data_IF_551367877592
#
_entry.id   IF_551367877592
#
_cell.length_a   1.000
_cell.length_b   1.000
_cell.length_c   1.000
_cell.angle_alpha   90.00
_cell.angle_beta   90.00
_cell.angle_gamma   90.00
#
_symmetry.space_group_name_H-M   'P 1'
#
loop_
_entity.id
_entity.type
_entity.pdbx_description
1 polymer ?
#
# COMPACT_ATOMS: atom_id res chain seq x y z
N UNK A 1 32.89 -6.65 48.66
CA UNK A 1 32.04 -6.23 47.25
C UNK A 1 32.42 -6.88 45.97
N UNK A 2 32.63 -8.51 45.97
CA UNK A 2 32.99 -9.50 45.03
C UNK A 2 31.36 -10.29 44.68
N UNK A 3 30.69 -10.35 45.45
CA UNK A 3 29.59 -11.20 45.18
C UNK A 3 28.41 -10.48 44.86
N UNK A 4 28.21 -9.35 44.71
CA UNK A 4 27.03 -8.12 43.60
C UNK A 4 27.53 -8.69 42.43
N UNK A 5 29.43 -8.71 41.60
CA UNK A 5 29.38 -8.45 40.13
C UNK A 5 28.97 -9.54 39.98
N UNK A 6 29.02 -10.82 40.48
CA UNK A 6 28.78 -12.15 40.00
C UNK A 6 27.17 -12.57 39.81
N UNK A 7 26.39 -12.07 40.37
CA UNK A 7 24.52 -11.71 39.95
C UNK A 7 24.49 -10.86 39.23
N UNK A 8 25.24 -9.76 38.86
CA UNK A 8 25.23 -9.01 38.07
C UNK A 8 25.66 -9.43 36.29
N UNK A 9 26.83 -10.41 36.63
CA UNK A 9 27.48 -11.14 35.26
C UNK A 9 26.29 -12.36 35.09
N UNK A 10 25.57 -12.87 35.97
CA UNK A 10 24.67 -13.96 35.76
C UNK A 10 23.47 -13.33 35.00
N UNK A 11 22.74 -11.94 35.56
CA UNK A 11 21.86 -11.53 34.70
C UNK A 11 21.70 -10.87 33.49
N UNK A 12 23.13 -10.61 33.10
CA UNK A 12 23.22 -10.51 31.90
C UNK A 12 23.34 -11.54 31.10
N UNK A 13 24.35 -12.55 31.40
CA UNK A 13 23.79 -14.25 30.82
C UNK A 13 22.61 -14.51 30.56
N UNK A 14 21.05 -13.90 31.38
CA UNK A 14 20.21 -14.50 31.64
C UNK A 14 19.70 -13.44 30.31
N UNK A 15 19.99 -12.37 30.03
CA UNK A 15 19.36 -11.81 29.28
C UNK A 15 20.09 -11.59 27.78
N UNK A 16 21.44 -11.91 27.50
CA UNK A 16 21.91 -12.58 26.49
C UNK A 16 21.38 -14.03 26.06
N UNK A 17 20.92 -14.70 26.65
CA UNK A 17 20.37 -16.52 26.56
C UNK A 17 18.78 -15.50 25.78
N UNK A 18 18.11 -14.98 26.87
CA UNK A 18 16.67 -14.80 26.94
C UNK A 18 16.53 -13.71 25.65
N UNK A 19 17.45 -13.38 24.89
CA UNK A 19 17.59 -12.51 23.66
C UNK A 19 18.54 -13.06 22.31
N UNK A 20 18.65 -14.41 22.64
CA UNK A 20 19.17 -15.44 21.95
C UNK A 20 18.45 -16.74 21.38
N UNK A 21 17.69 -16.87 21.80
CA UNK A 21 16.37 -17.52 20.95
C UNK A 21 16.26 -16.96 19.64
N UNK A 22 16.80 -16.12 18.73
CA UNK A 22 16.76 -16.30 17.52
C UNK A 22 17.98 -16.32 16.63
N UNK A 23 18.39 -18.04 17.00
CA UNK A 23 19.36 -18.28 15.54
C UNK A 23 18.43 -18.88 14.98
N UNK A 24 18.42 -18.04 13.98
CA UNK A 24 17.29 -18.19 12.60
C UNK A 24 18.57 -19.17 11.35
N UNK A 25 19.36 -19.92 11.88
CA UNK A 25 19.95 -20.85 10.68
C UNK A 25 19.41 -21.90 10.07
N UNK A 26 19.23 -22.31 8.86
CA UNK A 26 18.45 -22.85 8.29
C UNK A 26 17.09 -22.37 7.72
N UNK A 27 16.87 -21.18 7.14
CA UNK A 27 15.89 -20.67 6.49
C UNK A 27 16.02 -20.24 5.35
N UNK A 28 17.10 -19.43 4.72
CA UNK A 28 17.42 -18.36 4.12
C UNK A 28 17.14 -18.30 2.57
N UNK A 29 17.51 -19.53 2.05
CA UNK A 29 17.24 -19.59 0.67
C UNK A 29 15.71 -20.08 0.38
N UNK A 30 14.73 -20.62 0.91
CA UNK A 30 13.54 -21.12 0.87
C UNK A 30 12.64 -19.84 1.18
N UNK A 31 12.91 -18.36 2.21
CA UNK A 31 11.99 -17.65 2.11
C UNK A 31 12.83 -16.63 1.37
N UNK A 32 14.00 -16.53 1.05
CA UNK A 32 14.07 -15.59 -0.50
C UNK A 32 13.45 -15.69 -1.66
N UNK A 33 13.30 -17.39 -2.24
CA UNK A 33 12.22 -17.95 -3.37
C UNK A 33 11.27 -17.38 -3.02
N UNK A 34 10.67 -17.82 -2.11
CA UNK A 34 9.26 -17.32 -1.82
C UNK A 34 8.73 -15.63 -1.60
N UNK A 35 9.83 -15.28 -1.49
CA UNK A 35 9.42 -13.72 -1.16
C UNK A 35 9.72 -13.18 -3.03
N UNK A 36 10.24 -13.54 -3.89
CA UNK A 36 10.41 -13.39 -5.08
C UNK A 36 9.81 -13.75 -5.47
N UNK A 37 8.66 -14.90 -5.61
CA UNK A 37 7.80 -15.48 -5.99
C UNK A 37 6.68 -14.37 -6.08
N UNK A 38 6.34 -14.42 -4.60
CA UNK A 38 5.16 -14.11 -4.15
C UNK A 38 5.04 -12.42 -4.45
N UNK A 39 6.43 -11.34 -4.90
CA UNK A 39 6.09 -9.95 -4.78
C UNK A 39 5.70 -9.97 -6.45
N UNK A 40 5.57 -10.86 -7.34
CA UNK A 40 4.85 -10.94 -8.45
C UNK A 40 3.46 -10.79 -8.73
N UNK A 41 3.06 -10.90 -6.89
CA UNK A 41 1.27 -11.32 -6.91
C UNK A 41 0.71 -10.14 -6.40
N UNK A 42 1.86 -9.59 -5.15
CA UNK A 42 1.49 -8.11 -4.39
C UNK A 42 1.67 -6.90 -5.59
N UNK A 43 3.08 -6.98 -6.67
CA UNK A 43 3.21 -6.07 -7.20
C UNK A 43 1.02 -5.79 -8.55
N UNK A 44 1.12 -7.31 -8.82
CA UNK A 44 -0.15 -7.32 -9.39
C UNK A 44 -1.11 -6.46 -8.54
N UNK A 45 -1.28 -6.87 -7.37
CA UNK A 45 -2.01 -6.87 -6.03
C UNK A 45 -2.35 -5.30 -5.93
N UNK A 46 -1.24 -4.83 -5.86
CA UNK A 46 -1.42 -3.08 -5.53
C UNK A 46 -1.43 -2.72 -7.39
N UNK A 47 -0.90 -2.85 -7.99
CA UNK A 47 -1.29 -2.21 -9.55
C UNK A 47 -2.62 -2.32 -9.97
N UNK A 48 -3.39 -3.65 -9.68
CA UNK A 48 -5.11 -3.32 -9.88
C UNK A 48 -5.92 -2.83 -8.66
N UNK A 49 -5.63 -3.03 -7.46
CA UNK A 49 -5.87 -1.64 -6.50
C UNK A 49 -5.92 -0.04 -7.32
N UNK A 50 -4.48 0.09 -7.76
CA UNK A 50 -4.36 1.40 -8.19
C UNK A 50 -5.31 2.21 -9.36
N UNK A 51 -5.16 0.96 -10.60
CA UNK A 51 -5.83 0.97 -11.89
C UNK A 51 -7.31 0.71 -11.38
N UNK A 52 -8.02 0.21 -10.84
CA UNK A 52 -9.75 -0.03 -10.25
C UNK A 52 -10.11 1.56 -10.06
N UNK A 53 -9.20 1.75 -8.82
CA UNK A 53 -9.83 3.22 -8.22
C UNK A 53 -9.37 3.92 -9.14
N UNK A 54 -8.61 4.23 -10.10
CA UNK A 54 -8.26 5.30 -11.59
C UNK A 54 -9.43 5.09 -12.19
N UNK A 55 -9.88 3.65 -12.90
CA UNK A 55 -10.98 3.67 -13.81
C UNK A 55 -12.50 4.20 -12.76
N UNK A 56 -12.32 4.20 -11.75
CA UNK A 56 -13.41 4.98 -11.10
C UNK A 56 -13.25 6.51 -11.33
N UNK A 57 -12.34 6.87 -10.59
CA UNK A 57 -12.34 8.42 -10.90
C UNK A 57 -12.03 8.51 -12.55
N UNK A 58 -11.81 7.99 -13.21
CA UNK A 58 -11.88 8.79 -14.55
C UNK A 58 -13.59 8.42 -15.47
N UNK A 59 -14.71 7.39 -14.68
CA UNK A 59 -15.88 8.01 -14.99
C UNK A 59 -16.47 8.53 -14.36
N UNK A 60 -15.64 9.64 -13.58
CA UNK A 60 -16.23 10.99 -13.41
C UNK A 60 -16.68 11.54 -14.88
N UNK A 61 -15.55 11.73 -15.46
CA UNK A 61 -15.67 12.74 -16.82
C UNK A 61 -16.58 11.90 -17.32
N UNK A 62 -17.01 11.20 -17.55
CA UNK A 62 -17.67 9.96 -19.13
C UNK A 62 -19.14 9.62 -18.92
N UNK A 63 -19.44 10.28 -17.07
CA UNK A 63 -20.71 9.74 -16.71
C UNK A 63 -21.37 10.33 -15.45
N UNK A 64 -22.77 10.71 -15.72
CA UNK A 64 -23.73 11.39 -14.92
C UNK A 64 -24.30 10.93 -13.70
N UNK A 65 -23.79 9.39 -13.18
CA UNK A 65 -23.70 9.00 -12.21
C UNK A 65 -23.79 9.72 -10.54
N UNK A 66 -24.70 8.97 -9.75
CA UNK A 66 -25.14 9.34 -8.51
C UNK A 66 -23.55 9.00 -7.72
N UNK A 67 -23.40 9.52 -6.33
CA UNK A 67 -22.20 9.71 -5.30
C UNK A 67 -22.29 7.89 -4.99
N UNK A 68 -23.65 7.38 -4.62
CA UNK A 68 -23.94 6.41 -4.07
C UNK A 68 -23.42 5.36 -4.93
N UNK A 69 -22.92 5.05 -6.38
CA UNK A 69 -22.81 4.36 -7.52
C UNK A 69 -21.07 4.72 -7.21
N UNK A 70 -20.60 5.48 -7.00
CA UNK A 70 -18.76 5.89 -6.98
C UNK A 70 -18.83 5.08 -5.47
N UNK A 71 -20.04 5.67 -4.25
CA UNK A 71 -19.57 4.81 -3.07
C UNK A 71 -19.69 3.01 -3.15
N UNK A 72 -20.43 2.81 -3.84
CA UNK A 72 -20.59 0.62 -3.90
C UNK A 72 -19.07 0.89 -4.43
N UNK A 73 -18.49 1.21 -5.76
CA UNK A 73 -17.57 1.31 -6.49
C UNK A 73 -15.82 1.33 -5.94
N UNK A 74 -16.06 2.30 -4.88
CA UNK A 74 -14.81 3.11 -4.46
C UNK A 74 -14.73 1.52 -3.07
N UNK A 75 -15.63 0.89 -2.38
CA UNK A 75 -15.68 0.33 -1.35
C UNK A 75 -15.27 -1.22 -1.47
N UNK A 76 -15.41 -1.40 -2.61
CA UNK A 76 -14.63 -2.44 -3.65
C UNK A 76 -13.16 -2.92 -3.12
N UNK A 77 -12.35 -2.17 -3.91
CA UNK A 77 -11.40 -1.32 -4.35
C UNK A 77 -10.42 -1.12 -2.59
N UNK A 78 -11.58 0.48 -2.31
CA UNK A 78 -10.47 1.54 -0.93
C UNK A 78 -11.01 0.99 0.80
N UNK A 79 -10.15 1.11 0.99
CA UNK A 79 -10.86 0.96 2.71
C UNK A 79 -10.61 2.05 3.56
N UNK A 80 -11.12 2.39 4.63
CA UNK A 80 -10.64 3.26 5.62
C UNK A 80 -9.70 3.91 5.50
N UNK A 81 -9.20 5.14 6.75
CA UNK A 81 -9.83 6.16 5.82
C UNK A 81 -9.59 6.97 4.39
N UNK A 82 -9.16 6.18 3.83
CA UNK A 82 -8.93 6.61 2.22
C UNK A 82 -10.21 6.88 1.54
N UNK A 83 -11.56 5.69 1.53
CA UNK A 83 -13.21 5.71 1.62
C UNK A 83 -13.17 6.97 1.63
N UNK A 84 -13.66 7.82 2.71
CA UNK A 84 -14.04 8.44 3.42
C UNK A 84 -13.11 10.03 2.45
N UNK A 85 -11.44 9.65 2.39
CA UNK A 85 -11.33 11.00 1.67
C UNK A 85 -11.63 11.04 0.43
N UNK A 86 -12.01 9.37 -0.49
CA UNK A 86 -12.45 9.56 -1.75
C UNK A 86 -13.69 10.56 -2.00
N UNK A 87 -14.97 9.77 -0.92
CA UNK A 87 -15.80 10.13 -1.10
C UNK A 87 -16.01 11.80 -0.83
N UNK A 88 -15.59 12.52 0.38
CA UNK A 88 -15.67 13.86 0.31
C UNK A 88 -14.87 14.85 -1.06
N UNK A 89 -13.96 13.91 -1.53
CA UNK A 89 -13.59 15.08 -3.29
C UNK A 89 -14.64 14.35 -3.80
N UNK A 90 -15.10 13.62 -3.91
CA UNK A 90 -16.31 13.08 -4.91
C UNK A 90 -17.30 14.21 -4.79
N UNK A 91 -17.93 13.83 -3.83
CA UNK A 91 -19.00 14.85 -3.56
C UNK A 91 -18.56 16.38 -3.64
N UNK A 92 -17.57 17.18 -3.19
CA UNK A 92 -16.80 18.08 -3.94
C UNK A 92 -16.85 18.48 -5.16
N UNK A 93 -16.02 17.70 -5.85
CA UNK A 93 -16.52 17.40 -7.78
C UNK A 93 -17.76 17.85 -8.42
N UNK A 94 -19.21 16.68 -8.00
CA UNK A 94 -19.69 16.80 -8.31
C UNK A 94 -20.74 17.84 -8.26
N UNK A 95 -20.57 18.71 -7.26
CA UNK A 95 -21.48 19.93 -6.73
C UNK A 95 -20.51 20.99 -7.12
N UNK A 96 -19.10 21.05 -7.46
CA UNK A 96 -18.37 22.02 -8.01
C UNK A 96 -17.32 21.45 -9.11
N UNK A 97 -17.57 20.90 -10.24
CA UNK A 97 -16.66 20.37 -11.09
C UNK A 97 -15.05 21.43 -11.31
N UNK A 98 -14.12 20.49 -11.04
CA UNK A 98 -12.89 21.45 -11.61
C UNK A 98 -12.52 20.05 -12.58
N UNK A 99 -11.73 20.75 -13.46
CA UNK A 99 -10.28 19.77 -14.63
C UNK A 99 -9.70 19.26 -13.26
N UNK A 100 -9.71 18.03 -13.82
CA UNK A 100 -8.67 16.88 -13.46
C UNK A 100 -7.98 16.84 -14.55
N UNK A 101 -7.08 15.86 -13.59
CA UNK A 101 -6.23 15.04 -15.16
C UNK A 101 -5.98 13.73 -15.46
N UNK A 102 -6.89 13.57 -16.26
CA UNK A 102 -6.94 11.69 -16.45
C UNK A 102 -5.63 10.88 -16.18
N UNK A 103 -5.85 9.84 -15.95
CA UNK A 103 -4.81 9.18 -15.78
C UNK A 103 -5.18 7.70 -16.76
N UNK A 104 -4.28 7.35 -17.64
CA UNK A 104 -4.49 7.06 -18.99
C UNK A 104 -3.67 5.43 -18.69
N UNK A 105 -2.79 5.28 -17.80
CA UNK A 105 -2.29 4.03 -17.59
C UNK A 105 -1.65 4.17 -15.96
N UNK A 106 -1.19 3.28 -15.33
CA UNK A 106 -1.07 2.36 -13.99
C UNK A 106 0.01 1.28 -14.03
N UNK A 107 1.15 1.11 -14.03
CA UNK A 107 1.84 0.86 -13.51
C UNK A 107 2.90 0.79 -12.70
N UNK A 108 2.90 -0.81 -11.59
CA UNK A 108 4.02 -1.01 -10.58
C UNK A 108 5.16 -1.18 -10.87
N UNK A 109 6.07 -0.43 -11.41
CA UNK A 109 7.34 -0.88 -11.51
C UNK A 109 8.34 -1.50 -10.51
N UNK A 110 8.40 -1.54 -9.81
CA UNK A 110 9.07 -1.79 -8.61
C UNK A 110 8.48 -1.85 -7.08
N UNK A 111 8.31 -2.89 -6.01
CA UNK A 111 8.27 -3.23 -4.64
C UNK A 111 9.41 -3.02 -3.98
N UNK A 112 9.43 -2.71 -2.96
CA UNK A 112 10.59 -2.76 -1.77
C UNK A 112 9.89 -2.59 -0.23
N UNK A 113 10.67 -2.51 0.65
CA UNK A 113 10.26 -3.12 2.03
C UNK A 113 8.58 -3.43 2.49
N UNK A 114 8.77 -4.92 2.00
CA UNK A 114 7.32 -5.14 2.13
C UNK A 114 7.07 -6.06 3.25
N UNK A 115 6.21 -5.68 3.74
CA UNK A 115 5.24 -5.85 5.36
C UNK A 115 4.10 -6.54 5.66
N UNK A 116 4.20 -7.72 6.06
CA UNK A 116 2.65 -8.32 6.31
C UNK A 116 2.60 -8.36 7.90
N UNK A 117 1.85 -7.79 8.07
CA UNK A 117 0.48 -7.87 9.51
C UNK A 117 -0.16 -9.06 9.33
N UNK A 118 -1.30 -9.07 10.39
CA UNK A 118 -2.36 -10.26 10.68
C UNK A 118 -3.46 -9.66 9.30
N UNK A 119 -3.32 -8.66 9.04
CA UNK A 119 -4.60 -8.05 8.19
C UNK A 119 -4.52 -6.68 7.16
N UNK A 120 -3.14 -6.92 7.64
CA UNK A 120 -2.19 -5.41 7.01
C UNK A 120 -1.12 -5.74 6.19
N UNK A 121 -1.00 -5.05 4.84
CA UNK A 121 0.75 -5.09 4.22
C UNK A 121 0.80 -3.73 4.05
N UNK A 122 2.14 -3.46 4.48
CA UNK A 122 2.90 -2.02 3.98
C UNK A 122 4.06 -2.41 2.86
N UNK A 123 4.22 -1.88 1.51
CA UNK A 123 5.32 -1.57 1.23
C UNK A 123 5.73 -0.65 0.51
N UNK A 124 6.80 -0.04 0.19
CA UNK A 124 6.98 0.87 -0.86
C UNK A 124 6.90 0.94 -2.23
N UNK A 125 6.00 1.27 -2.74
CA UNK A 125 6.24 0.99 -4.44
C UNK A 125 6.54 1.98 -5.44
N UNK A 126 7.33 2.13 -6.46
CA UNK A 126 7.23 2.70 -7.67
C UNK A 126 6.23 2.24 -8.37
N UNK A 127 5.70 3.75 -8.53
CA UNK A 127 4.62 3.57 -9.70
C UNK A 127 4.71 4.65 -11.10
N UNK A 128 4.66 3.98 -12.06
CA UNK A 128 4.33 4.87 -13.44
C UNK A 128 3.14 5.26 -13.55
N UNK A 129 2.89 6.61 -13.62
CA UNK A 129 1.48 7.07 -13.94
C UNK A 129 1.76 7.71 -15.49
N UNK A 130 0.81 6.91 -16.28
CA UNK A 130 0.58 8.13 -17.74
C UNK A 130 -0.41 8.96 -17.65
N UNK A 131 -0.63 9.99 -17.61
CA UNK A 131 -1.49 10.74 -17.45
C UNK A 131 -1.56 11.97 -18.85
N UNK A 132 -3.36 12.41 -18.90
CA UNK A 132 -3.84 13.35 -19.89
C UNK A 132 -4.19 14.46 -19.06
N UNK A 133 -3.18 15.75 -18.91
CA UNK A 133 -4.01 16.99 -19.03
C UNK A 133 -4.13 18.00 -20.15
N UNK A 134 -5.07 18.84 -20.09
CA UNK A 134 -5.29 19.75 -21.36
C UNK A 134 -4.80 19.90 -22.45
N UNK A 135 -3.48 19.94 -22.34
CA UNK A 135 -2.39 20.21 -23.54
C UNK A 135 -1.74 19.01 -23.62
N UNK A 136 -1.53 18.28 -22.80
CA UNK A 136 -0.31 17.31 -24.00
C UNK A 136 -0.34 15.57 -22.50
N UNK A 137 -0.50 14.74 -22.85
CA UNK A 137 0.28 13.73 -22.40
C UNK A 137 1.25 13.70 -21.55
N UNK A 138 1.82 13.01 -20.08
CA UNK A 138 2.76 13.05 -20.03
C UNK A 138 2.97 12.02 -18.58
N UNK A 139 4.34 11.58 -18.35
CA UNK A 139 4.42 10.83 -17.00
C UNK A 139 5.45 11.04 -16.10
N UNK A 140 5.01 10.47 -14.95
CA UNK A 140 5.11 10.63 -13.81
C UNK A 140 5.76 9.51 -13.06
N UNK A 141 7.02 8.97 -12.44
CA UNK A 141 7.47 8.22 -11.75
C UNK A 141 7.56 8.50 -10.14
N UNK A 142 6.72 7.74 -9.33
CA UNK A 142 6.65 8.67 -7.68
C UNK A 142 6.35 6.68 -7.19
N UNK A 143 7.13 7.53 -6.41
CA UNK A 143 7.64 6.72 -5.17
C UNK A 143 6.64 6.38 -4.02
N UNK A 144 6.21 5.44 -3.48
CA UNK A 144 4.86 5.80 -2.28
C UNK A 144 4.75 4.32 -0.82
N UNK A 145 4.91 5.11 -0.20
CA UNK A 145 4.53 4.35 0.80
C UNK A 145 3.20 3.78 0.94
N UNK A 146 2.71 2.68 0.48
CA UNK A 146 1.54 2.16 0.47
C UNK A 146 1.13 1.25 1.11
N UNK A 147 -0.34 1.33 1.71
CA UNK A 147 -1.04 -0.06 3.03
C UNK A 147 -2.54 -0.15 2.50
N UNK A 148 -1.99 -1.01 2.68
CA UNK A 148 -3.05 -2.22 2.29
C UNK A 148 -3.80 -2.92 3.26
N UNK A 149 -5.31 -2.95 3.82
CA UNK A 149 -5.63 -3.60 4.62
C UNK A 149 -6.60 -5.22 3.81
N UNK A 150 -6.81 -6.00 4.66
CA UNK A 150 -7.27 -6.97 4.43
C UNK A 150 -9.34 -6.77 4.86
N UNK A 151 -9.83 -6.90 4.35
CA UNK A 151 -11.94 -6.45 4.84
C UNK A 151 -12.27 -7.75 4.37
N UNK A 152 -12.98 -9.03 5.39
CA UNK A 152 -13.72 -9.63 5.09
C UNK A 152 -13.22 -10.72 3.72
N UNK A 153 -11.82 -11.20 3.61
CA UNK A 153 -10.70 -11.96 2.96
C UNK A 153 -10.52 -11.03 1.84
N UNK A 154 -10.68 -9.66 1.56
CA UNK A 154 -10.21 -9.37 0.02
C UNK A 154 -9.34 -7.66 0.39
N UNK A 155 -8.05 -7.98 -0.12
CA UNK A 155 -7.45 -6.81 0.16
C UNK A 155 -7.90 -5.64 -0.78
N UNK A 156 -7.57 -4.53 0.02
CA UNK A 156 -7.76 -3.11 -0.01
C UNK A 156 -7.59 -1.86 -0.25
N UNK A 157 -7.09 -0.48 -0.76
CA UNK A 157 -6.27 -0.20 -0.50
C UNK A 157 -6.40 1.08 0.48
N UNK A 158 -6.27 1.49 1.36
CA UNK A 158 -6.02 1.64 2.94
C UNK A 158 -5.27 3.14 3.46
N UNK A 159 -4.35 3.23 2.85
CA UNK A 159 -3.80 4.82 2.60
C UNK A 159 -2.34 4.63 1.72
N UNK A 160 -2.09 5.83 0.97
CA UNK A 160 -0.49 5.84 0.73
C UNK A 160 0.16 6.86 0.62
N UNK A 161 0.89 7.32 0.52
CA UNK A 161 1.77 8.57 0.74
C UNK A 161 3.15 8.93 0.22
N UNK A 162 3.39 10.09 -0.32
CA UNK A 162 5.03 10.14 -1.64
C UNK A 162 5.83 9.90 -0.70
N UNK A 163 6.86 9.12 -0.65
CA UNK A 163 8.17 9.08 -0.04
C UNK A 163 9.12 10.15 -0.98
N UNK A 164 9.55 11.39 -0.02
CA UNK A 164 10.67 11.47 -0.75
C UNK A 164 12.13 11.21 -0.32
#
# INVERSE_FOLDING_TARGET
MKKGLLVFLMLIAIFVHGKLIFANESKTEENIEKNVENMGSELVLIENLFRERTHIWNDLYESNRKLEFYKEKLSQVVAEPLLAFDLGVLESLLNDPTDLDRVLEVNVVQLEDLYYGKTNMISTATILWKMKGLEAQYVEEIRYKVILVKDKGVWKLSDYSVIQ
#
